data_IF_437726961439
#
_entry.id   IF_437726961439
#
_cell.length_a   1.000
_cell.length_b   1.000
_cell.length_c   1.000
_cell.angle_alpha   90.00
_cell.angle_beta   90.00
_cell.angle_gamma   90.00
#
_symmetry.space_group_name_H-M   'P 1'
#
loop_
_entity.id
_entity.type
_entity.pdbx_description
1 polymer ?
#
# COMPACT_ATOMS: atom_id res chain seq x y z
N UNK A 1 -5.83 13.39 -7.66
CA UNK A 1 -6.73 12.39 -6.15
C UNK A 1 -6.12 12.52 -4.98
N UNK A 2 -6.83 12.37 -3.98
CA UNK A 2 -6.16 11.82 -2.12
C UNK A 2 -5.14 10.80 -2.75
N UNK A 3 -4.55 10.38 -3.48
CA UNK A 3 -3.54 9.08 -3.28
C UNK A 3 -2.38 9.95 -3.22
N UNK A 4 -2.06 11.05 -3.95
CA UNK A 4 -1.32 11.33 -3.90
C UNK A 4 0.03 12.34 -2.59
N UNK A 5 -0.71 12.51 -1.78
CA UNK A 5 -0.57 13.16 -0.62
C UNK A 5 -1.05 12.63 0.68
N UNK A 6 -1.88 11.89 1.05
CA UNK A 6 -2.30 11.52 2.13
C UNK A 6 -1.26 10.15 2.74
N UNK A 7 -1.45 9.50 3.83
CA UNK A 7 -0.81 9.08 4.54
C UNK A 7 -1.42 7.25 3.86
N UNK A 8 -1.34 7.22 3.23
CA UNK A 8 -1.65 5.91 2.47
C UNK A 8 -0.48 4.89 2.02
N UNK A 9 0.84 5.15 2.51
CA UNK A 9 1.74 4.19 2.41
C UNK A 9 1.74 3.11 3.27
N UNK A 10 2.46 1.98 2.81
CA UNK A 10 3.00 1.02 3.59
C UNK A 10 2.88 1.30 5.08
N UNK A 11 2.37 0.54 5.93
CA UNK A 11 2.74 0.83 7.42
C UNK A 11 2.02 2.13 8.18
N UNK A 12 0.95 2.55 7.68
CA UNK A 12 -0.17 3.10 8.35
C UNK A 12 -1.41 2.10 8.74
N UNK A 13 -2.22 2.07 9.55
CA UNK A 13 -2.98 1.24 9.95
C UNK A 13 -4.29 1.38 9.09
N UNK A 14 -5.08 -0.15 8.26
CA UNK A 14 -5.86 -0.11 7.03
C UNK A 14 -6.86 -0.51 7.95
N UNK A 15 -8.00 -0.07 8.13
CA UNK A 15 -9.33 -0.48 8.43
C UNK A 15 -10.38 -0.60 7.08
N UNK A 16 -11.25 -1.48 7.19
CA UNK A 16 -12.64 -1.94 6.47
C UNK A 16 -13.57 -1.23 6.64
N UNK A 17 -14.44 -1.88 5.95
CA UNK A 17 -15.90 -1.28 6.36
C UNK A 17 -16.64 -2.02 7.27
N UNK A 18 -15.88 -2.96 8.29
CA UNK A 18 -16.32 -3.13 9.57
C UNK A 18 -15.66 -2.31 10.95
N UNK A 19 -14.56 -1.90 10.02
CA UNK A 19 -13.82 -0.97 11.09
C UNK A 19 -12.78 -2.08 11.76
N UNK A 20 -12.29 -3.06 11.01
CA UNK A 20 -11.52 -4.01 11.48
C UNK A 20 -10.01 -4.00 10.48
N UNK A 21 -9.42 -4.22 11.11
CA UNK A 21 -7.73 -4.33 10.38
C UNK A 21 -7.78 -5.68 9.34
N UNK A 22 -7.07 -5.82 8.13
CA UNK A 22 -7.53 -6.95 7.68
C UNK A 22 -6.68 -7.46 6.30
N UNK A 23 -5.01 -6.52 6.51
CA UNK A 23 -4.15 -7.44 6.01
C UNK A 23 -3.23 -6.78 6.75
N UNK A 24 -1.81 -7.20 6.68
CA UNK A 24 -0.67 -6.85 6.62
C UNK A 24 -0.09 -5.80 5.85
N UNK A 25 -0.03 -4.04 6.06
CA UNK A 25 -0.19 -3.09 5.83
C UNK A 25 1.10 -2.88 5.12
N UNK A 26 2.07 -3.61 5.55
CA UNK A 26 3.35 -3.18 4.91
C UNK A 26 3.61 -4.17 3.69
N UNK A 27 3.01 -5.47 3.44
CA UNK A 27 3.49 -6.88 2.79
C UNK A 27 2.55 -6.24 1.01
N UNK A 28 3.99 -5.77 0.15
CA UNK A 28 3.92 -5.52 -1.21
C UNK A 28 3.95 -4.51 -0.95
N UNK A 29 4.32 -3.31 -0.53
CA UNK A 29 4.61 -1.95 -0.82
C UNK A 29 2.82 -1.33 -0.76
N UNK A 30 2.64 -0.02 -1.84
CA UNK A 30 1.09 0.35 -1.79
C UNK A 30 0.30 -0.75 -2.85
N UNK A 31 0.86 -1.14 -3.27
CA UNK A 31 0.31 -2.04 -4.75
C UNK A 31 -0.18 -3.34 -3.65
N UNK A 32 0.20 -4.02 -2.71
CA UNK A 32 0.12 -4.99 -1.70
C UNK A 32 -0.74 -4.39 -1.25
N UNK A 33 -1.20 -3.51 -0.11
CA UNK A 33 -2.39 -2.98 0.56
C UNK A 33 -3.36 -2.93 -0.65
N UNK A 34 -3.53 -2.22 -1.22
CA UNK A 34 -4.47 -1.28 -2.70
C UNK A 34 -5.01 -3.01 -3.08
N UNK A 35 -4.26 -4.13 -3.16
CA UNK A 35 -5.14 -5.50 -3.72
C UNK A 35 -5.54 -6.39 -2.67
N UNK A 36 -5.20 -5.88 -1.16
CA UNK A 36 -6.35 -6.63 -0.07
C UNK A 36 -7.28 -5.53 0.07
N UNK A 37 -7.44 -4.20 -0.04
CA UNK A 37 -8.18 -3.49 0.28
C UNK A 37 -9.40 -3.58 -0.82
N UNK A 38 -9.16 -3.91 -2.35
CA UNK A 38 -9.98 -4.08 -3.43
C UNK A 38 -10.80 -5.53 -3.52
N UNK A 39 -10.13 -6.50 -2.65
CA UNK A 39 -11.13 -7.60 -2.42
C UNK A 39 -11.66 -7.54 -0.84
N UNK A 40 -11.54 -6.54 -0.16
CA UNK A 40 -12.63 -6.13 1.04
C UNK A 40 -14.30 -6.08 0.53
N UNK A 41 -15.02 -6.55 1.27
CA UNK A 41 -16.27 -6.76 0.73
C UNK A 41 -16.60 -4.91 0.94
N UNK A 42 -18.03 -4.86 -0.26
CA UNK A 42 -18.39 -3.11 -0.36
C UNK A 42 -18.16 -2.70 0.79
N UNK A 43 -17.89 -1.09 0.53
CA UNK A 43 -18.01 -0.16 1.51
C UNK A 43 -16.55 0.17 1.80
N UNK A 44 -16.31 1.58 3.56
CA UNK A 44 -15.36 2.06 3.32
C UNK A 44 -14.16 1.46 3.71
N UNK A 45 -13.03 2.07 2.89
CA UNK A 45 -11.39 1.96 3.57
C UNK A 45 -11.04 2.65 4.40
N UNK A 46 -10.21 2.56 5.34
CA UNK A 46 -9.86 3.78 6.57
C UNK A 46 -8.73 3.46 6.25
N UNK A 47 -7.59 4.48 6.29
CA UNK A 47 -6.63 4.32 6.05
C UNK A 47 -5.97 5.80 7.48
N UNK A 48 -5.43 5.15 8.63
CA UNK A 48 -5.19 5.63 9.69
C UNK A 48 -3.64 6.24 10.33
N UNK A 49 -3.49 7.66 10.41
CA UNK A 49 -2.05 8.04 11.03
C UNK A 49 -2.06 8.86 12.18
N UNK A 50 -1.35 9.09 12.82
CA UNK A 50 -1.09 10.43 14.20
C UNK A 50 0.07 11.23 13.77
N UNK A 51 0.16 12.25 14.61
CA UNK A 51 1.21 13.29 14.15
C UNK A 51 3.01 12.56 14.63
N UNK A 52 2.46 11.42 14.83
CA UNK A 52 3.95 10.85 14.53
C UNK A 52 4.22 9.76 13.12
N UNK A 53 3.65 10.39 12.06
CA UNK A 53 3.49 9.89 10.97
C UNK A 53 4.64 10.22 9.76
N UNK A 54 5.77 10.63 10.25
CA UNK A 54 7.20 10.85 9.88
C UNK A 54 7.83 9.97 10.63
N UNK A 55 7.68 9.50 11.59
CA UNK A 55 8.70 8.46 12.03
C UNK A 55 8.22 6.96 11.42
N UNK A 56 6.83 6.65 11.01
CA UNK A 56 6.04 5.85 10.52
C UNK A 56 6.81 6.04 8.71
N UNK A 57 7.19 7.32 8.10
CA UNK A 57 7.53 6.96 7.03
C UNK A 57 9.04 6.81 6.80
N UNK A 58 9.61 7.18 8.06
CA UNK A 58 10.66 6.97 8.03
C UNK A 58 11.27 5.25 8.20
N UNK A 59 10.93 4.92 8.73
CA UNK A 59 10.61 3.27 9.00
C UNK A 59 10.38 2.51 7.92
N UNK A 60 9.42 3.16 6.59
CA UNK A 60 8.85 2.13 5.58
C UNK A 60 10.18 1.80 4.85
N UNK A 61 9.50 0.79 4.44
CA UNK A 61 10.86 -0.03 2.88
C UNK A 61 10.88 0.94 2.13
N UNK A 62 12.02 1.24 1.06
CA UNK A 62 11.45 1.48 0.07
C UNK A 62 10.83 0.70 -0.97
N UNK A 63 9.86 1.34 -1.40
CA UNK A 63 8.97 0.39 -2.43
C UNK A 63 8.20 1.57 -3.09
N UNK A 64 7.60 0.65 -4.62
CA UNK A 64 6.59 1.46 -5.17
C UNK A 64 5.52 2.11 -4.74
N UNK A 65 5.43 3.42 -4.97
CA UNK A 65 4.28 4.18 -4.03
C UNK A 65 4.93 4.67 -2.43
N UNK A 66 5.72 4.50 -2.34
CA UNK A 66 6.41 4.68 -1.37
C UNK A 66 6.36 6.46 -1.00
N UNK A 67 6.80 7.09 0.47
CA UNK A 67 6.53 8.61 0.43
C UNK A 67 8.39 8.43 0.07
N UNK A 68 8.78 8.83 -0.51
CA UNK A 68 10.22 9.79 -0.77
C UNK A 68 10.91 10.74 0.37
N UNK A 69 11.49 10.47 1.39
CA UNK A 69 11.91 11.29 2.24
C UNK A 69 12.87 12.51 1.58
N UNK A 70 13.84 11.81 0.62
CA UNK A 70 14.86 13.00 0.11
C UNK A 70 14.27 13.75 -1.03
N UNK A 71 13.18 13.24 -1.41
CA UNK A 71 12.40 14.35 -2.90
C UNK A 71 11.32 15.26 -2.20
N UNK A 72 12.27 16.59 -2.40
CA UNK A 72 11.41 17.75 -2.03
C UNK A 72 10.12 18.22 -3.12
N UNK A 73 10.27 17.66 -4.09
CA UNK A 73 9.39 18.35 -5.39
C UNK A 73 8.91 17.59 -5.99
N UNK A 74 8.97 16.22 -5.50
CA UNK A 74 8.13 15.08 -6.61
C UNK A 74 7.03 14.53 -6.06
N UNK A 75 5.96 13.98 -6.82
CA UNK A 75 5.13 12.97 -6.48
C UNK A 75 5.76 11.93 -5.30
N UNK A 76 4.50 12.06 -4.39
CA UNK A 76 4.71 11.02 -3.61
C UNK A 76 6.37 12.41 -2.15
N UNK A 77 6.70 13.70 -2.27
CA UNK A 77 8.02 14.03 -1.55
C UNK A 77 7.21 14.59 -0.41
N UNK A 78 8.12 14.65 0.40
CA UNK A 78 8.12 14.95 1.77
C UNK A 78 7.64 16.06 2.16
N UNK A 79 8.28 17.35 1.28
CA UNK A 79 7.58 18.66 1.46
C UNK A 79 6.52 19.17 1.33
N UNK A 80 5.50 18.28 0.32
CA UNK A 80 3.68 19.10 0.01
C UNK A 80 3.51 17.72 0.62
N UNK A 81 3.48 16.50 1.47
CA UNK A 81 2.86 15.90 2.48
C UNK A 81 2.81 16.96 3.60
N UNK A 82 4.07 17.40 4.21
CA UNK A 82 4.51 18.30 5.33
C UNK A 82 3.59 19.66 5.24
N UNK A 83 3.60 19.96 4.19
CA UNK A 83 2.58 21.21 3.94
C UNK A 83 1.11 20.92 3.78
N UNK A 84 0.67 19.85 3.33
CA UNK A 84 -0.50 19.47 3.35
C UNK A 84 -1.00 19.12 5.08
N UNK A 85 -0.16 18.44 5.49
CA UNK A 85 -0.22 18.02 7.46
C UNK A 85 -0.79 19.12 8.08
N UNK A 86 0.14 20.21 8.18
CA UNK A 86 0.44 21.15 8.30
C UNK A 86 -0.80 22.66 8.79
N UNK A 87 -1.65 22.12 7.11
CA UNK A 87 -2.67 23.05 7.04
C UNK A 87 -4.18 22.35 7.44
N UNK A 88 -3.81 21.37 8.14
CA UNK A 88 -5.17 20.74 8.98
C UNK A 88 -5.41 21.64 9.61
N UNK A 89 -6.89 21.70 10.46
CA UNK A 89 -7.48 22.04 11.33
C UNK A 89 -8.24 20.88 11.96
N UNK A 90 -7.90 20.65 13.81
CA UNK A 90 -8.44 19.51 14.31
C UNK A 90 -9.68 20.17 14.56
N UNK A 91 -10.30 20.84 14.71
CA UNK A 91 -11.66 21.32 15.01
C UNK A 91 -12.53 21.70 13.94
N UNK A 92 -12.26 21.68 12.31
CA UNK A 92 -13.11 21.30 11.03
C UNK A 92 -13.73 20.05 11.79
N UNK A 93 -15.25 20.35 10.91
CA UNK A 93 -15.95 19.07 10.76
C UNK A 93 -15.70 18.02 9.19
N UNK A 94 -15.57 19.29 8.52
CA UNK A 94 -14.92 18.81 7.04
C UNK A 94 -13.53 18.19 6.97
N UNK A 95 -13.43 17.27 5.53
CA UNK A 95 -11.81 16.97 5.14
C UNK A 95 -11.55 18.18 4.17
N UNK A 96 -9.78 18.14 4.61
CA UNK A 96 -9.07 19.02 3.59
C UNK A 96 -9.47 18.81 2.08
N UNK A 97 -9.22 19.68 1.46
CA UNK A 97 -9.90 19.61 -0.33
C UNK A 97 -9.11 18.90 -0.88
N UNK A 98 -8.15 17.84 -0.14
CA UNK A 98 -7.54 16.65 -0.60
C UNK A 98 -8.28 15.72 -0.12
N UNK A 99 -9.30 15.81 0.71
CA UNK A 99 -10.04 14.49 1.60
C UNK A 99 -9.46 13.93 2.83
N UNK A 100 -8.52 14.66 3.66
CA UNK A 100 -7.85 14.51 4.56
C UNK A 100 -9.13 14.56 5.81
N UNK A 101 -9.30 13.78 6.75
CA UNK A 101 -9.65 14.33 8.31
C UNK A 101 -8.82 14.61 8.92
N UNK A 102 -8.77 15.49 10.15
CA UNK A 102 -8.35 15.76 10.97
C UNK A 102 -9.10 15.87 12.54
N UNK A 103 -8.55 15.24 13.66
CA UNK A 103 -8.96 15.35 15.10
C UNK A 103 -7.88 15.38 16.20
N UNK A 104 -8.37 15.78 17.42
CA UNK A 104 -7.56 15.91 18.64
C UNK A 104 -7.55 14.33 19.22
N UNK A 105 -8.89 13.68 19.06
CA UNK A 105 -9.08 12.00 19.53
C UNK A 105 -9.55 11.26 18.24
N UNK A 106 -9.29 9.77 18.45
CA UNK A 106 -9.57 9.02 17.58
C UNK A 106 -11.40 8.92 17.59
N UNK A 107 -11.75 8.64 18.70
CA UNK A 107 -13.44 9.14 18.42
C UNK A 107 -13.78 10.14 17.66
N UNK A 108 -13.73 11.06 17.72
CA UNK A 108 -13.96 12.28 17.19
C UNK A 108 -13.75 11.99 15.40
N UNK A 109 -12.35 11.41 14.89
CA UNK A 109 -11.71 11.12 13.93
C UNK A 109 -12.52 10.54 13.36
N UNK A 110 -13.09 9.33 13.88
CA UNK A 110 -14.37 8.35 13.37
C UNK A 110 -15.51 8.94 12.95
N UNK A 111 -15.79 9.80 14.53
CA UNK A 111 -17.38 10.46 14.12
C UNK A 111 -17.34 11.55 12.63
N UNK A 112 -16.02 12.33 12.47
CA UNK A 112 -16.69 13.07 11.53
C UNK A 112 -16.16 12.31 9.91
N UNK A 113 -15.46 10.84 9.89
CA UNK A 113 -15.73 10.38 8.76
C UNK A 113 -16.89 9.93 8.75
N UNK A 114 -17.67 9.86 9.65
CA UNK A 114 -19.65 9.56 9.40
C UNK A 114 -19.33 8.08 8.31
N UNK A 115 -18.54 7.08 8.00
CA UNK A 115 -18.58 5.74 7.86
C UNK A 115 -18.87 4.58 8.17
N UNK A 116 -19.47 4.86 9.87
CA UNK A 116 -19.39 3.54 11.09
C UNK A 116 -20.64 3.75 11.55
N UNK A 117 -21.02 2.54 11.99
CA UNK A 117 -22.45 2.52 13.04
C UNK A 117 -21.49 2.54 14.33
N UNK A 118 -22.55 2.43 15.78
CA UNK A 118 -21.55 2.50 16.38
C UNK A 118 -21.16 1.15 16.68
N UNK A 119 -21.22 -0.10 15.93
CA UNK A 119 -20.59 -1.53 16.72
C UNK A 119 -19.28 -1.30 15.85
N UNK A 120 -18.71 -1.00 14.27
CA UNK A 120 -18.11 -0.53 13.26
C UNK A 120 -17.06 0.66 14.20
N UNK A 121 -17.20 1.64 14.73
CA UNK A 121 -16.38 2.51 15.44
C UNK A 121 -16.10 1.33 17.02
N UNK A 122 -17.08 1.16 17.50
CA UNK A 122 -16.11 -0.18 18.71
C UNK A 122 -15.10 -1.02 17.70
N UNK A 123 -14.91 -1.17 16.96
CA UNK A 123 -14.29 -1.97 16.14
C UNK A 123 -13.27 -1.40 15.90
N UNK A 124 -13.20 -0.44 15.70
CA UNK A 124 -12.20 0.69 15.14
C UNK A 124 -11.06 0.91 16.18
N UNK A 125 -11.89 1.10 17.14
CA UNK A 125 -11.45 1.36 18.50
C UNK A 125 -10.31 0.53 19.34
N UNK A 126 -11.02 -0.60 19.33
CA UNK A 126 -10.69 -2.23 19.33
C UNK A 126 -9.15 -2.37 18.85
N UNK A 127 -9.35 -2.51 17.34
CA UNK A 127 -7.96 -2.59 16.36
C UNK A 127 -7.10 -1.69 17.10
N UNK A 128 -7.29 0.49 16.88
CA UNK A 128 -6.75 0.77 17.25
C UNK A 128 -5.71 0.32 18.84
N UNK A 129 -6.68 0.23 20.23
CA UNK A 129 -6.06 -0.52 20.99
C UNK A 129 -4.98 -1.67 20.63
N UNK A 130 -5.37 -2.68 20.06
CA UNK A 130 -4.47 -3.85 19.48
C UNK A 130 -3.05 -3.61 18.87
N UNK A 131 -3.54 -2.46 17.86
CA UNK A 131 -2.43 -1.63 17.06
C UNK A 131 -1.66 -1.07 18.25
N UNK A 132 -1.77 -0.41 19.20
CA UNK A 132 -0.48 -0.01 20.13
C UNK A 132 -0.04 -0.85 20.91
N UNK A 133 -0.59 -1.45 21.59
CA UNK A 133 -0.17 -2.98 22.11
C UNK A 133 0.76 -4.13 21.43
N UNK A 134 0.44 -4.16 20.22
CA UNK A 134 1.44 -4.98 19.20
C UNK A 134 2.49 -4.12 18.59
N UNK A 135 2.57 -2.79 18.37
CA UNK A 135 3.63 -1.89 18.24
C UNK A 135 4.82 -1.66 19.36
N UNK A 136 3.87 -2.28 20.93
CA UNK A 136 4.94 -1.39 21.75
C UNK A 136 5.43 -2.92 22.24
N UNK A 137 4.89 -4.34 22.12
CA UNK A 137 5.10 -5.71 21.84
C UNK A 137 6.59 -5.90 21.32
N UNK A 138 6.33 -5.22 19.99
CA UNK A 138 7.11 -5.37 18.58
C UNK A 138 6.28 -6.72 17.67
N UNK A 139 5.55 -7.03 18.32
CA UNK A 139 4.91 -8.34 17.56
C UNK A 139 3.37 -8.07 16.98
N UNK A 140 3.24 -8.13 15.91
CA UNK A 140 1.85 -8.42 15.50
C UNK A 140 1.56 -9.69 15.64
N UNK A 141 0.74 -10.20 16.21
CA UNK A 141 -0.08 -11.63 16.17
C UNK A 141 -1.11 -11.68 15.29
N UNK A 142 -1.84 -10.46 14.76
CA UNK A 142 -2.76 -10.27 13.61
C UNK A 142 -2.69 -10.91 12.46
N UNK A 143 -1.45 -10.13 12.05
CA UNK A 143 -0.69 -9.55 10.44
C UNK A 143 0.75 -9.85 10.07
N UNK A 144 1.33 -9.92 11.43
CA UNK A 144 2.91 -9.94 11.45
C UNK A 144 3.18 -8.41 10.50
N UNK A 145 3.18 -7.80 11.09
CA UNK A 145 3.74 -6.57 10.56
C UNK A 145 5.33 -6.40 11.14
N UNK A 146 5.92 -5.79 10.30
CA UNK A 146 7.35 -6.01 10.61
C UNK A 146 7.13 -4.81 12.27
N UNK A 147 7.99 -5.36 13.19
CA UNK A 147 8.02 -4.60 14.31
C UNK A 147 8.91 -3.25 14.23
N UNK A 148 9.72 -3.07 13.51
CA UNK A 148 10.67 -2.02 13.13
C UNK A 148 9.56 -0.81 12.68
N UNK A 149 8.43 -1.01 11.78
CA UNK A 149 7.59 -0.63 10.90
C UNK A 149 6.56 0.24 11.40
N UNK A 150 5.99 -1.04 12.15
CA UNK A 150 4.62 -0.50 13.06
C UNK A 150 5.39 0.15 14.52
N UNK A 151 4.92 1.44 14.54
CA UNK A 151 4.86 3.02 15.23
C UNK A 151 3.42 2.73 16.14
N UNK A 152 3.25 3.04 17.08
CA UNK A 152 2.39 3.40 18.00
C UNK A 152 1.36 4.71 17.44
N UNK A 153 -0.01 4.33 17.54
CA UNK A 153 -0.68 5.57 17.27
C UNK A 153 -1.30 6.71 18.47
N UNK A 154 -0.41 6.93 18.87
CA UNK A 154 -0.90 7.89 20.44
C UNK A 154 -0.86 9.72 20.46
N UNK A 155 -0.69 10.11 19.29
CA UNK A 155 0.00 11.40 19.23
C UNK A 155 -0.70 11.95 18.62
N UNK A 156 -1.71 12.84 18.75
CA UNK A 156 -2.77 13.88 18.69
C UNK A 156 -1.99 15.11 17.76
N UNK A 157 -2.50 15.42 16.45
CA UNK A 157 -3.27 15.21 16.60
C UNK A 157 -3.70 13.79 15.40
N UNK A 158 -5.08 13.27 15.10
CA UNK A 158 -5.37 12.17 14.55
C UNK A 158 -5.74 12.64 12.95
N UNK A 159 -5.18 11.61 11.76
CA UNK A 159 -5.62 12.05 10.22
C UNK A 159 -6.08 10.43 10.12
N UNK A 160 -6.94 11.26 8.91
CA UNK A 160 -7.84 9.51 8.32
C UNK A 160 -8.12 9.99 6.67
N UNK A 161 -7.88 9.10 5.99
CA UNK A 161 -8.43 9.23 4.52
C UNK A 161 -9.31 7.86 4.37
N UNK A 162 -10.01 8.43 3.36
CA UNK A 162 -11.15 7.47 3.57
C UNK A 162 -11.34 7.06 1.84
N UNK A 163 -11.73 5.78 1.27
CA UNK A 163 -12.35 5.54 -0.25
C UNK A 163 -13.23 4.20 0.21
N UNK A 164 -14.05 3.98 -1.05
CA UNK A 164 -14.43 2.84 -1.02
C UNK A 164 -13.63 1.43 -1.37
N UNK A 165 -13.73 0.34 -1.21
CA UNK A 165 -13.13 -1.16 -1.49
C UNK A 165 -13.91 -1.25 -2.89
N UNK A 166 -14.51 -0.76 -3.60
CA UNK A 166 -15.30 -1.44 -5.04
C UNK A 166 -14.45 0.13 -6.26
N UNK A 167 -14.13 1.03 -5.72
CA UNK A 167 -13.52 2.21 -6.25
C UNK A 167 -11.40 1.89 -6.33
N UNK A 168 -11.81 0.95 -5.62
CA UNK A 168 -9.77 0.61 -5.66
C UNK A 168 -9.62 0.01 -7.12
N UNK A 169 -9.01 0.50 -7.85
CA UNK A 169 -7.88 -0.05 -8.91
C UNK A 169 -6.63 0.13 -8.78
N UNK A 170 -6.24 -1.14 -8.89
CA UNK A 170 -4.94 -1.50 -8.88
C UNK A 170 -4.41 -1.69 -9.60
N UNK A 171 -4.40 -0.69 -11.47
CA UNK A 171 -3.85 -1.00 -12.52
C UNK A 171 -2.24 -0.89 -13.15
N UNK A 172 -1.52 -0.74 -12.39
CA UNK A 172 -0.16 -0.59 -12.39
C UNK A 172 0.81 -1.89 -13.12
N UNK A 173 0.29 -2.97 -13.39
CA UNK A 173 1.40 -3.99 -14.29
C UNK A 173 0.30 -5.14 -14.09
N UNK A 174 -0.04 -5.64 -15.29
CA UNK A 174 -0.43 -6.59 -15.94
C UNK A 174 0.44 -7.90 -15.18
N UNK A 175 0.11 -8.92 -14.21
CA UNK A 175 0.37 -9.88 -13.39
C UNK A 175 0.37 -11.43 -14.87
N UNK A 176 -0.36 -11.53 -15.33
CA UNK A 176 -0.74 -12.20 -16.14
C UNK A 176 -0.05 -11.83 -17.86
N UNK A 177 0.57 -13.45 -18.53
CA UNK A 177 1.39 -13.07 -19.63
C UNK A 177 1.17 -14.24 -20.39
N UNK A 178 2.49 -14.29 -21.15
CA UNK A 178 3.03 -16.04 -22.31
C UNK A 178 3.29 -17.04 -20.77
N UNK A 179 3.11 -17.80 -21.05
CA UNK A 179 4.00 -19.09 -19.86
C UNK A 179 5.47 -19.46 -21.03
N UNK A 180 6.45 -19.20 -19.58
CA UNK A 180 7.87 -19.74 -20.24
C UNK A 180 8.39 -20.05 -19.49
N UNK A 181 9.79 -21.51 -19.69
CA UNK A 181 10.57 -21.89 -19.25
C UNK A 181 11.61 -20.98 -18.70
N UNK A 182 12.78 -21.49 -17.97
CA UNK A 182 13.73 -20.44 -17.79
C UNK A 182 14.44 -20.02 -18.79
N UNK A 183 14.63 -20.56 -19.89
CA UNK A 183 15.07 -19.71 -20.79
C UNK A 183 14.03 -18.73 -21.99
N UNK A 184 13.00 -18.49 -21.56
CA UNK A 184 12.41 -17.27 -21.77
C UNK A 184 11.48 -18.39 -23.75
N UNK A 185 11.42 -19.74 -23.46
CA UNK A 185 10.99 -20.43 -24.68
C UNK A 185 9.77 -20.20 -24.04
N UNK A 186 8.61 -19.70 -24.77
CA UNK A 186 7.22 -19.84 -24.72
C UNK A 186 6.59 -20.84 -24.54
N UNK A 187 5.69 -21.36 -23.62
CA UNK A 187 4.98 -23.10 -23.54
C UNK A 187 3.65 -22.67 -24.20
N UNK A 188 3.54 -24.30 -24.70
CA UNK A 188 2.02 -24.38 -25.37
C UNK A 188 1.10 -24.75 -24.09
N UNK A 189 0.21 -24.97 -24.37
CA UNK A 189 -1.08 -25.66 -23.72
C UNK A 189 -0.41 -27.11 -22.57
N UNK A 190 0.46 -27.65 -23.03
CA UNK A 190 0.62 -28.91 -23.17
C UNK A 190 1.68 -28.55 -22.12
N UNK A 191 2.49 -27.68 -21.87
CA UNK A 191 3.96 -26.83 -21.36
C UNK A 191 4.86 -27.26 -22.18
N UNK A 192 4.85 -27.77 -23.48
CA UNK A 192 5.90 -27.95 -24.25
C UNK A 192 6.63 -26.38 -24.96
N UNK A 193 7.69 -26.52 -25.23
CA UNK A 193 8.32 -25.14 -25.91
C UNK A 193 8.12 -24.66 -27.16
N UNK A 194 7.17 -23.42 -27.33
CA UNK A 194 6.78 -23.22 -29.04
C UNK A 194 7.94 -22.98 -29.63
N UNK A 195 8.61 -23.66 -30.77
CA UNK A 195 9.75 -23.39 -31.82
C UNK A 195 9.85 -21.94 -32.08
N UNK A 196 10.99 -21.32 -31.52
CA UNK A 196 11.51 -20.37 -32.22
C UNK A 196 10.22 -18.39 -31.54
N UNK A 197 9.63 -19.10 -30.48
CA UNK A 197 8.79 -18.02 -30.02
C UNK A 197 9.34 -17.98 -28.20
N UNK A 198 9.36 -16.73 -28.06
CA UNK A 198 10.46 -16.41 -26.58
C UNK A 198 9.61 -15.23 -26.48
N UNK A 199 9.54 -14.69 -25.26
CA UNK A 199 9.01 -13.96 -24.35
C UNK A 199 10.07 -13.26 -23.15
N UNK A 200 9.82 -11.81 -22.81
CA UNK A 200 10.81 -11.69 -21.70
C UNK A 200 10.13 -10.32 -21.25
N UNK A 201 10.42 -9.65 -20.06
CA UNK A 201 10.12 -8.77 -19.61
C UNK A 201 8.70 -8.82 -18.86
N UNK A 202 7.75 -8.03 -19.18
CA UNK A 202 6.57 -8.18 -18.23
C UNK A 202 5.58 -8.82 -18.93
N UNK A 203 5.61 -9.46 -20.41
CA UNK A 203 5.15 -10.05 -20.98
C UNK A 203 5.16 -11.73 -20.61
N UNK A 204 6.22 -11.82 -19.65
CA UNK A 204 6.29 -13.42 -18.84
C UNK A 204 5.39 -13.75 -18.19
N UNK A 205 4.34 -14.17 -18.00
CA UNK A 205 3.39 -14.44 -16.99
C UNK A 205 3.76 -15.18 -15.78
N UNK A 206 5.12 -15.64 -15.88
CA UNK A 206 5.63 -16.45 -14.79
C UNK A 206 6.26 -15.66 -13.56
N UNK A 207 6.45 -14.46 -13.92
CA UNK A 207 7.18 -13.59 -13.13
C UNK A 207 6.37 -13.15 -11.62
N UNK A 208 5.29 -12.43 -12.07
CA UNK A 208 4.58 -12.03 -10.75
C UNK A 208 3.64 -13.19 -10.30
N UNK A 209 3.08 -14.02 -11.11
CA UNK A 209 1.86 -15.03 -11.02
C UNK A 209 0.65 -14.39 -10.15
N UNK A 210 0.48 -13.69 -8.84
CA UNK A 210 -0.52 -13.29 -8.92
C UNK A 210 -0.73 -11.85 -7.69
N UNK A 211 0.73 -11.61 -7.85
CA UNK A 211 0.68 -10.16 -7.04
C UNK A 211 1.89 -9.84 -7.56
N UNK A 212 2.05 -8.27 -8.26
CA UNK A 212 3.18 -7.41 -8.73
C UNK A 212 3.88 -6.47 -7.39
N UNK A 213 4.96 -7.76 -7.32
CA UNK A 213 5.60 -7.36 -5.55
C UNK A 213 7.06 -6.78 -6.22
N UNK A 214 6.99 -5.81 -5.75
CA UNK A 214 8.04 -4.83 -5.63
C UNK A 214 8.64 -3.98 -5.12
N UNK A 215 9.69 -4.64 -4.30
CA UNK A 215 9.65 -4.82 -2.96
C UNK A 215 11.40 -3.43 -3.07
N UNK A 216 11.43 -3.37 -4.32
CA UNK A 216 12.71 -2.15 -4.62
C UNK A 216 12.49 -1.34 -5.75
N UNK A 217 12.39 0.05 -5.63
CA UNK A 217 12.03 1.05 -7.04
C UNK A 217 12.72 0.15 -7.79
N UNK A 218 12.21 0.67 -9.24
CA UNK A 218 12.43 0.14 -10.21
C UNK A 218 13.38 -1.11 -10.55
N UNK A 219 12.68 -2.54 -10.02
CA UNK A 219 12.78 -3.82 -9.66
C UNK A 219 12.13 -4.30 -11.30
N UNK A 220 11.32 -4.20 -11.57
CA UNK A 220 10.55 -4.83 -12.72
C UNK A 220 10.98 -3.85 -13.52
N UNK A 221 11.70 -2.92 -13.80
CA UNK A 221 12.31 -2.56 -14.99
C UNK A 221 14.04 -2.99 -15.23
N UNK A 222 14.54 -3.49 -14.52
CA UNK A 222 16.00 -3.72 -13.85
C UNK A 222 15.62 -5.39 -14.21
N UNK A 223 14.67 -6.20 -14.13
CA UNK A 223 14.50 -7.64 -14.22
C UNK A 223 14.02 -7.35 -16.07
N UNK A 224 13.15 -6.70 -16.32
CA UNK A 224 13.07 -6.53 -17.69
C UNK A 224 14.49 -6.61 -18.68
N UNK A 225 14.95 -5.49 -18.63
CA UNK A 225 16.56 -5.31 -18.75
C UNK A 225 17.25 -6.43 -18.77
N UNK A 226 17.29 -6.85 -17.95
CA UNK A 226 18.33 -8.26 -17.58
C UNK A 226 17.95 -9.50 -18.46
N UNK A 227 16.83 -9.80 -18.49
CA UNK A 227 16.42 -11.05 -19.53
C UNK A 227 16.48 -10.49 -20.61
N UNK A 228 15.95 -9.59 -20.98
CA UNK A 228 15.93 -9.31 -22.43
C UNK A 228 17.55 -9.47 -22.57
N UNK A 229 18.43 -8.54 -22.00
CA UNK A 229 19.95 -9.39 -22.48
C UNK A 229 20.09 -10.46 -22.17
N UNK A 230 19.78 -11.17 -21.64
CA UNK A 230 20.19 -12.66 -21.15
C UNK A 230 19.17 -13.66 -22.51
N UNK A 231 18.30 -13.17 -22.42
CA UNK A 231 17.80 -13.83 -23.58
C UNK A 231 18.38 -13.34 -25.05
N UNK A 232 19.19 -12.26 -25.41
CA UNK A 232 19.55 -11.96 -26.55
C UNK A 232 20.92 -12.44 -26.84
N UNK A 233 21.54 -12.65 -25.76
CA UNK A 233 23.01 -13.67 -25.77
C UNK A 233 22.58 -14.93 -26.14
N UNK A 234 21.54 -15.18 -26.02
CA UNK A 234 21.66 -16.60 -25.92
C UNK A 234 21.01 -16.76 -27.48
N UNK A 235 20.55 -16.38 -27.62
CA UNK A 235 19.75 -16.03 -29.24
C UNK A 235 20.72 -15.51 -30.24
N UNK A 236 21.84 -15.21 -30.01
CA UNK A 236 22.96 -14.50 -30.90
C UNK A 236 24.30 -15.55 -30.93
N UNK A 237 24.00 -16.91 -29.98
CA UNK A 237 25.24 -18.13 -30.50
C UNK A 237 24.61 -19.17 -30.76
#
# INVERSE_FOLDING_TARGET
GPWETAPWGPGFMLLNQRGLRFCNECAGGTEGSGYQSSRQPKGAIVSVADAGYLDTIACMPPAHGAINLTSKVTFHGIDPLQEQMAALDPSSTEPSKDGVYCANTFEELLDKIGCYNEEQKANALSELEKWNQYAEAGLDEDFAVDARIMKPLTTPPFYAVTGNAEDIYVGLCQTTGLDTDFNGCVLDSDLFPIPGLYSAGNNSGNRYIVNYCTPISGMSLGLCMTEGMLLGKRLAT
#
